data_IF_926544124008
#
_entry.id   IF_926544124008
#
_cell.length_a   1.000
_cell.length_b   1.000
_cell.length_c   1.000
_cell.angle_alpha   90.00
_cell.angle_beta   90.00
_cell.angle_gamma   90.00
#
_symmetry.space_group_name_H-M   'P 1'
#
loop_
_entity.id
_entity.type
_entity.pdbx_description
1 polymer ?
#
# COMPACT_ATOMS: atom_id res chain seq x y z
N UNK A 1 -0.15 -22.99 31.35
CA UNK A 1 -1.15 -22.07 30.56
C UNK A 1 -1.07 -22.56 29.13
N UNK A 2 -2.33 -22.95 28.20
CA UNK A 2 -1.87 -23.17 26.96
C UNK A 2 -1.29 -22.37 25.97
N UNK A 3 -0.67 -22.22 24.45
CA UNK A 3 -0.79 -20.97 23.85
C UNK A 3 -1.71 -20.60 22.91
N UNK A 4 -2.06 -19.74 23.63
CA UNK A 4 -2.91 -18.74 22.31
C UNK A 4 -2.49 -19.35 21.21
N UNK A 5 -2.66 -20.20 20.38
CA UNK A 5 -2.21 -19.77 18.58
C UNK A 5 -3.12 -18.89 18.21
N UNK A 6 -2.72 -18.04 17.70
CA UNK A 6 -4.05 -16.57 16.86
C UNK A 6 -4.12 -17.30 15.25
N UNK A 7 -5.04 -17.50 14.51
CA UNK A 7 -5.09 -17.72 13.47
C UNK A 7 -4.09 -16.52 12.54
N UNK A 8 -2.98 -16.92 11.86
CA UNK A 8 -3.08 -15.81 11.03
C UNK A 8 -3.04 -16.03 9.31
N UNK A 9 -2.73 -14.89 8.62
CA UNK A 9 -3.96 -14.85 6.96
C UNK A 9 -2.79 -15.88 6.54
N UNK A 10 -3.99 -16.89 5.88
CA UNK A 10 -3.71 -18.12 4.81
C UNK A 10 -3.03 -17.54 3.71
N UNK A 11 -2.39 -18.57 2.95
CA UNK A 11 -1.41 -18.34 2.08
C UNK A 11 -2.88 -17.73 0.72
N UNK A 12 -3.84 -18.36 0.81
CA UNK A 12 -5.10 -17.54 -0.02
C UNK A 12 -5.57 -16.07 0.20
N UNK A 13 -5.70 -15.89 1.85
CA UNK A 13 -5.82 -14.03 2.01
C UNK A 13 -4.61 -13.30 1.67
N UNK A 14 -3.29 -14.16 1.80
CA UNK A 14 -1.77 -13.28 1.30
C UNK A 14 -2.38 -12.72 -0.09
N UNK A 15 -2.58 -13.72 -0.82
CA UNK A 15 -2.69 -13.84 -2.67
C UNK A 15 -3.91 -12.92 -2.79
N UNK A 16 -5.22 -12.98 -1.96
CA UNK A 16 -6.16 -11.57 -1.85
C UNK A 16 -5.78 -10.27 -1.94
N UNK A 17 -4.83 -10.38 -0.96
CA UNK A 17 -3.81 -9.00 -0.66
C UNK A 17 -3.15 -8.13 -1.58
N UNK A 18 -2.34 -9.34 -1.98
CA UNK A 18 -1.45 -9.30 -3.24
C UNK A 18 -2.28 -8.77 -4.65
N UNK A 19 -2.89 -9.36 -4.68
CA UNK A 19 -4.07 -9.66 -6.57
C UNK A 19 -4.84 -7.97 -5.93
N UNK A 20 -5.48 -7.51 -5.11
CA UNK A 20 -6.20 -6.25 -4.61
C UNK A 20 -5.28 -5.22 -5.12
N UNK A 21 -3.91 -5.25 -4.53
CA UNK A 21 -2.88 -4.05 -5.10
C UNK A 21 -2.40 -4.33 -6.65
N UNK A 22 -2.15 -5.09 -6.78
CA UNK A 22 -1.75 -5.43 -8.01
C UNK A 22 -2.87 -5.15 -8.73
N UNK A 23 -4.41 -5.45 -8.48
CA UNK A 23 -5.38 -4.48 -9.49
C UNK A 23 -5.51 -3.29 -9.39
N UNK A 24 -5.12 -2.29 -8.63
CA UNK A 24 -5.18 -1.30 -8.61
C UNK A 24 -3.90 -0.10 -9.62
N UNK A 25 -2.55 -1.43 -9.46
CA UNK A 25 -1.54 -0.97 -9.82
C UNK A 25 -1.47 -1.35 -11.17
N UNK A 26 -2.42 -1.97 -11.59
CA UNK A 26 -2.76 -2.02 -13.14
C UNK A 26 -4.23 -0.81 -13.70
N UNK A 27 -4.96 -0.45 -12.92
CA UNK A 27 -6.14 -0.21 -13.23
C UNK A 27 -6.09 1.62 -13.11
N UNK A 28 -5.51 1.88 -11.55
CA UNK A 28 -5.25 2.97 -11.61
C UNK A 28 -6.46 4.09 -11.09
N UNK A 29 -7.26 3.60 -10.96
CA UNK A 29 -8.26 4.74 -10.79
C UNK A 29 -9.37 4.53 -9.25
N UNK A 30 -9.67 5.56 -9.13
CA UNK A 30 -10.26 5.45 -7.40
C UNK A 30 -11.49 4.60 -7.31
N UNK A 31 -12.04 4.10 -7.76
CA UNK A 31 -12.81 2.61 -7.37
C UNK A 31 -11.96 1.74 -7.09
N UNK A 32 -11.03 1.51 -7.79
CA UNK A 32 -9.78 0.16 -7.58
C UNK A 32 -9.48 0.81 -6.64
N UNK A 33 -9.32 2.21 -6.09
CA UNK A 33 -8.54 2.41 -4.81
C UNK A 33 -9.09 1.88 -4.07
N UNK A 34 -10.66 2.36 -3.73
CA UNK A 34 -11.44 2.07 -2.62
C UNK A 34 -11.76 0.39 -2.26
N UNK A 35 -11.87 -0.10 -3.35
CA UNK A 35 -12.07 -1.55 -3.16
C UNK A 35 -10.88 -2.49 -2.80
N UNK A 36 -9.48 -2.16 -3.01
CA UNK A 36 -8.26 -2.16 -2.70
C UNK A 36 -8.40 -2.08 -1.06
N UNK A 37 -8.52 -0.93 -0.86
CA UNK A 37 -8.59 -0.13 0.88
C UNK A 37 -9.35 -1.68 1.55
N UNK A 38 -10.54 -1.55 0.75
CA UNK A 38 -11.92 -2.61 1.54
C UNK A 38 -11.53 -4.17 1.88
N UNK A 39 -10.85 -4.26 0.48
CA UNK A 39 -10.56 -6.12 0.30
C UNK A 39 -9.73 -6.42 1.46
N UNK A 40 -8.37 -5.29 1.77
CA UNK A 40 -7.15 -5.62 2.17
C UNK A 40 -7.95 -5.69 4.12
N UNK A 41 -8.55 -4.45 3.94
CA UNK A 41 -9.51 -4.20 5.44
C UNK A 41 -10.15 -5.49 6.15
N UNK A 42 -10.90 -6.60 5.23
CA UNK A 42 -11.70 -7.03 5.70
C UNK A 42 -10.58 -8.40 5.48
N UNK A 43 -9.78 -8.51 4.73
CA UNK A 43 -8.32 -9.92 5.55
C UNK A 43 -8.34 -9.43 6.67
N UNK A 44 -7.79 -7.98 6.73
CA UNK A 44 -7.20 -7.23 8.68
C UNK A 44 -7.52 -7.84 9.87
N UNK A 45 -9.46 -7.73 9.36
CA UNK A 45 -10.43 -8.00 10.64
C UNK A 45 -10.82 -9.26 10.74
N UNK A 46 -10.92 -10.52 9.15
CA UNK A 46 -11.28 -11.52 10.04
C UNK A 46 -10.38 -12.17 11.16
N UNK A 47 -8.94 -11.69 10.53
CA UNK A 47 -7.44 -12.09 11.50
C UNK A 47 -7.32 -11.36 13.05
N UNK A 48 -8.28 -10.41 13.21
CA UNK A 48 -7.86 -9.50 14.20
C UNK A 48 -6.63 -8.63 14.41
N UNK A 49 -6.29 -8.62 13.07
CA UNK A 49 -4.47 -8.09 13.00
C UNK A 49 -4.97 -7.02 12.80
N UNK A 50 -3.86 -5.89 13.26
CA UNK A 50 -3.84 -4.47 12.53
C UNK A 50 -2.72 -4.31 11.92
N UNK A 51 -2.04 -4.91 11.52
CA UNK A 51 -0.98 -5.41 10.45
C UNK A 51 -0.42 -6.60 9.95
N UNK A 52 0.09 -6.38 8.21
CA UNK A 52 0.56 -7.36 7.77
C UNK A 52 1.58 -7.04 6.96
N UNK A 53 2.58 -7.83 6.77
CA UNK A 53 3.46 -7.41 6.21
C UNK A 53 4.22 -8.02 4.97
N UNK A 54 4.75 -7.71 3.56
CA UNK A 54 5.16 -8.66 2.47
C UNK A 54 6.17 -7.43 2.24
N UNK A 55 7.20 -8.34 0.96
CA UNK A 55 8.53 -7.99 0.83
C UNK A 55 8.88 -6.50 0.70
N UNK A 56 7.63 -5.79 -0.03
CA UNK A 56 7.72 -4.51 -0.48
C UNK A 56 6.58 -3.39 0.05
N UNK A 57 5.59 -4.24 0.54
CA UNK A 57 4.75 -3.27 1.59
C UNK A 57 4.46 -3.90 2.68
N UNK A 58 3.73 -2.68 3.56
CA UNK A 58 3.27 -3.68 4.72
C UNK A 58 1.76 -2.72 4.29
N UNK A 59 0.70 -3.23 4.74
CA UNK A 59 -0.80 -3.35 5.14
C UNK A 59 -1.31 -3.43 6.51
N UNK A 60 -1.46 -1.94 6.89
CA UNK A 60 -2.10 -1.50 8.19
C UNK A 60 -3.95 -1.38 8.23
N UNK A 61 -4.45 -1.55 9.54
CA UNK A 61 -5.43 -0.92 9.56
C UNK A 61 -5.55 0.57 10.31
N UNK A 62 -6.63 1.12 9.66
CA UNK A 62 -6.77 2.53 10.28
C UNK A 62 -7.62 2.63 11.03
N UNK A 63 -7.66 3.92 11.99
CA UNK A 63 -8.89 3.77 12.97
C UNK A 63 -9.61 3.97 12.91
N UNK A 64 -10.28 4.25 11.53
CA UNK A 64 -11.32 4.89 10.64
C UNK A 64 -11.95 3.30 10.42
N UNK A 65 -13.13 2.70 10.76
CA UNK A 65 -13.24 1.11 10.27
C UNK A 65 -13.40 1.21 8.63
N UNK A 66 -13.13 0.25 8.08
CA UNK A 66 -13.12 -0.37 7.10
C UNK A 66 -12.48 0.27 5.90
N UNK A 67 -11.26 1.07 6.20
CA UNK A 67 -10.03 1.41 5.51
C UNK A 67 -8.90 0.76 6.05
N UNK A 68 -7.97 0.77 5.05
CA UNK A 68 -6.63 0.59 5.57
C UNK A 68 -5.34 1.37 4.99
N UNK A 69 -4.25 1.19 5.29
CA UNK A 69 -2.81 2.19 4.23
C UNK A 69 -1.80 0.73 4.09
N UNK A 70 -1.67 1.74 2.93
CA UNK A 70 -0.18 0.50 2.13
C UNK A 70 0.75 1.58 2.76
N UNK A 71 1.77 0.87 3.25
CA UNK A 71 3.53 1.35 3.62
C UNK A 71 4.34 0.92 2.61
N UNK A 72 5.16 1.32 1.53
CA UNK A 72 6.31 1.24 1.05
C UNK A 72 7.03 0.82 2.57
N UNK A 73 8.04 -0.36 2.21
CA UNK A 73 9.22 -0.59 2.99
C UNK A 73 10.39 0.04 2.05
N UNK A 74 10.58 0.11 0.50
CA UNK A 74 11.44 0.81 -0.37
C UNK A 74 11.12 2.25 -0.04
N UNK A 75 12.43 2.95 -0.26
CA UNK A 75 12.83 4.14 -0.01
C UNK A 75 13.08 5.07 -1.76
N UNK A 76 13.16 6.13 -2.11
CA UNK A 76 13.83 5.98 -3.00
C UNK A 76 13.78 7.56 -3.60
N UNK A 77 15.07 8.25 -4.23
CA UNK A 77 15.33 9.68 -4.16
C UNK A 77 15.06 10.51 -5.28
N UNK A 78 15.11 9.77 -6.42
CA UNK A 78 14.56 10.24 -7.55
C UNK A 78 13.41 10.30 -8.12
N UNK A 79 12.83 11.16 -9.26
CA UNK A 79 11.81 11.54 -9.85
C UNK A 79 11.18 10.72 -10.91
N UNK A 80 11.99 9.34 -11.15
CA UNK A 80 11.24 7.99 -11.87
C UNK A 80 11.15 7.02 -11.06
N UNK A 81 10.32 6.01 -11.61
CA UNK A 81 10.14 4.88 -10.83
C UNK A 81 11.71 3.86 -11.08
N UNK A 82 12.30 3.33 -10.16
CA UNK A 82 14.05 3.43 -10.19
C UNK A 82 13.92 1.89 -11.01
N UNK A 83 12.36 1.09 -11.13
CA UNK A 83 12.33 -0.33 -11.89
C UNK A 83 11.70 -0.27 -13.24
N UNK A 84 11.33 0.91 -13.94
CA UNK A 84 10.68 1.08 -14.90
C UNK A 84 10.96 2.25 -15.83
N UNK A 85 11.38 3.19 -14.77
CA UNK A 85 11.74 4.38 -15.53
C UNK A 85 11.09 5.48 -15.76
N UNK A 86 9.44 4.97 -15.06
CA UNK A 86 8.02 6.24 -15.42
C UNK A 86 7.97 7.05 -14.33
N UNK A 87 7.80 8.38 -15.03
CA UNK A 87 7.87 9.81 -14.00
C UNK A 87 7.07 9.52 -13.25
N UNK A 88 7.42 10.07 -12.04
CA UNK A 88 6.66 10.04 -10.38
C UNK A 88 5.18 11.07 -10.88
N UNK A 89 5.20 12.21 -11.30
CA UNK A 89 4.80 13.10 -11.64
C UNK A 89 4.46 13.24 -12.96
N UNK A 90 2.97 13.80 -12.85
CA UNK A 90 2.07 14.51 -14.28
C UNK A 90 1.31 13.49 -14.63
N UNK A 91 -0.14 14.49 -15.00
CA UNK A 91 -1.34 13.69 -15.29
C UNK A 91 -1.23 12.47 -16.11
N UNK A 92 -0.26 12.17 -17.14
CA UNK A 92 -0.08 10.93 -17.71
C UNK A 92 0.98 9.91 -17.20
N UNK A 93 1.60 10.34 -16.23
CA UNK A 93 2.46 9.54 -15.39
C UNK A 93 1.10 7.69 -14.68
N UNK A 94 2.07 7.00 -15.17
CA UNK A 94 1.66 5.47 -14.23
C UNK A 94 1.87 4.92 -13.15
N UNK A 95 2.41 6.26 -12.40
CA UNK A 95 2.16 6.09 -10.68
C UNK A 95 1.20 7.06 -10.07
N UNK A 96 1.19 6.14 -9.18
CA UNK A 96 0.20 6.94 -8.18
C UNK A 96 0.24 7.35 -6.93
N UNK A 97 -0.41 7.54 -5.72
CA UNK A 97 -0.69 7.60 -4.59
C UNK A 97 -1.12 6.77 -4.06
N UNK A 98 -0.66 5.66 -3.07
CA UNK A 98 -1.25 4.78 -2.27
C UNK A 98 -1.68 5.48 -1.14
N UNK A 99 -1.01 6.34 0.14
CA UNK A 99 -0.67 6.91 1.51
C UNK A 99 -0.11 7.68 1.33
N UNK A 100 -0.69 8.78 2.15
CA UNK A 100 0.43 9.96 2.64
C UNK A 100 0.71 9.99 3.83
N UNK A 101 1.90 9.95 4.61
CA UNK A 101 1.80 10.38 6.16
C UNK A 101 2.60 11.55 6.37
N UNK A 102 1.48 12.54 6.44
CA UNK A 102 1.95 13.93 7.17
C UNK A 102 2.93 14.01 8.22
N UNK A 103 4.34 14.67 7.64
CA UNK A 103 4.78 15.50 9.09
C UNK A 103 5.45 16.69 9.17
N UNK A 104 5.65 16.90 10.13
CA UNK A 104 5.93 18.51 10.31
C UNK A 104 6.85 19.56 9.24
N UNK A 105 7.60 18.66 9.02
CA UNK A 105 9.03 18.90 7.60
C UNK A 105 8.72 18.84 6.22
N UNK A 106 7.93 17.55 6.21
CA UNK A 106 7.98 16.63 5.05
C UNK A 106 7.03 15.71 5.09
N UNK A 107 6.13 15.26 3.97
CA UNK A 107 5.30 13.85 4.30
C UNK A 107 6.45 12.97 3.65
N UNK A 108 5.67 11.53 4.15
CA UNK A 108 6.43 10.42 3.35
C UNK A 108 5.27 9.80 2.63
N UNK A 109 5.29 9.84 1.01
CA UNK A 109 4.11 9.50 0.71
C UNK A 109 4.81 7.98 -0.14
N UNK A 110 3.75 7.35 -0.10
CA UNK A 110 3.95 5.95 -0.66
C UNK A 110 2.80 5.54 -2.13
N UNK A 111 4.04 5.34 -2.62
CA UNK A 111 3.91 5.41 -4.66
C UNK A 111 3.12 3.98 -4.70
N UNK A 112 2.66 4.07 -5.85
CA UNK A 112 2.53 2.74 -6.44
C UNK A 112 2.72 2.61 -7.84
N UNK A 113 3.55 2.26 -8.76
CA UNK A 113 3.63 2.24 -10.33
C UNK A 113 3.16 0.85 -10.78
N UNK A 114 2.61 0.93 -11.91
CA UNK A 114 1.84 0.16 -13.11
C UNK A 114 2.59 -1.34 -13.20
N UNK A 115 4.34 -1.28 -13.32
CA UNK A 115 5.17 -2.20 -13.28
C UNK A 115 5.11 -3.07 -11.62
N UNK A 116 3.86 -2.47 -11.00
CA UNK A 116 3.66 -3.36 -10.00
C UNK A 116 4.74 -3.40 -8.64
N UNK A 117 5.57 -2.03 -8.76
CA UNK A 117 6.49 -1.90 -7.24
C UNK A 117 5.55 -0.89 -7.05
N UNK A 118 6.01 -1.02 -5.40
CA UNK A 118 5.19 0.38 -4.42
C UNK A 118 6.59 0.32 -3.54
N UNK A 119 7.05 1.85 -3.33
CA UNK A 119 8.49 2.67 -3.08
C UNK A 119 7.52 3.49 -1.94
N UNK A 120 8.39 4.45 -1.47
CA UNK A 120 8.09 5.62 -0.51
C UNK A 120 9.37 6.69 -0.92
N UNK A 121 8.82 7.88 -0.68
CA UNK A 121 9.39 9.07 -1.04
C UNK A 121 9.25 10.44 -0.61
N UNK A 122 10.42 11.01 0.29
CA UNK A 122 9.77 12.20 0.78
C UNK A 122 9.58 12.87 -0.28
N UNK A 123 8.01 13.93 0.91
CA UNK A 123 8.13 14.84 -0.46
C UNK A 123 7.77 16.24 1.08
N UNK A 124 8.80 17.46 0.05
CA UNK A 124 8.51 18.62 1.22
C UNK A 124 7.87 19.80 1.02
N UNK A 125 6.84 20.57 1.51
CA UNK A 125 5.95 21.46 0.89
C UNK A 125 7.17 22.34 0.71
N UNK A 126 6.61 23.04 -0.62
CA UNK A 126 7.44 24.36 -1.23
C UNK A 126 7.05 25.13 -0.30
#
# INVERSE_FOLDING_TARGET
MPAKIYPFPTIEDQEVIRTAVKVFLTTQTGVARNRMLRTIRAVLDHYRISRFGFSDYIVETTRMPGLCTVKARSFVSGQTCPWCGEVLYGLRSKVRILNIQERRNYDLVTYGCRCGKVFAKYEYPE
#
